data_IF_301935919811
#
_entry.id   IF_301935919811
#
_cell.length_a   1.000
_cell.length_b   1.000
_cell.length_c   1.000
_cell.angle_alpha   90.00
_cell.angle_beta   90.00
_cell.angle_gamma   90.00
#
_symmetry.space_group_name_H-M   'P 1'
#
loop_
_entity.id
_entity.type
_entity.pdbx_description
1 polymer ?
#
# COMPACT_ATOMS: atom_id res chain seq x y z
N UNK A 1 -1.17 -7.82 9.85
CA UNK A 1 -1.25 -7.90 8.67
C UNK A 1 -0.34 -8.86 7.38
N UNK A 2 -0.39 -9.65 7.70
CA UNK A 2 0.18 -11.13 6.37
C UNK A 2 -0.24 -10.37 5.23
N UNK A 3 0.32 -9.29 4.31
CA UNK A 3 0.57 -9.33 2.69
C UNK A 3 1.27 -10.33 2.23
N UNK A 4 2.09 -11.11 2.84
CA UNK A 4 3.56 -11.54 2.30
C UNK A 4 3.18 -13.16 1.56
N UNK A 5 2.33 -13.43 2.65
CA UNK A 5 1.94 -15.05 2.48
C UNK A 5 1.66 -15.74 1.24
N UNK A 6 0.81 -14.98 -0.05
CA UNK A 6 0.46 -15.63 -1.15
C UNK A 6 1.04 -14.69 -2.07
N UNK A 7 2.40 -15.30 -3.11
CA UNK A 7 2.84 -14.46 -4.22
C UNK A 7 1.29 -14.62 -4.98
N UNK A 8 1.42 -13.27 -6.01
CA UNK A 8 0.10 -13.43 -6.63
C UNK A 8 -1.30 -13.01 -6.11
N UNK A 9 -1.20 -12.47 -4.81
CA UNK A 9 -2.48 -11.88 -3.70
C UNK A 9 -2.57 -10.27 -4.45
N UNK A 10 -3.92 -9.98 -5.02
CA UNK A 10 -4.18 -8.25 -5.10
C UNK A 10 -5.05 -7.77 -4.37
N UNK A 11 -5.15 -7.33 -3.64
CA UNK A 11 -5.68 -6.60 -2.18
C UNK A 11 -6.93 -5.87 -3.25
N UNK A 12 -7.14 -5.96 -4.53
CA UNK A 12 -8.50 -5.18 -4.97
C UNK A 12 -9.03 -6.39 -5.11
N UNK A 13 -9.07 -7.84 -4.96
CA UNK A 13 -9.49 -9.38 -4.97
C UNK A 13 -11.15 -9.12 -3.62
N UNK A 14 -10.80 -8.37 -2.62
CA UNK A 14 -11.14 -8.46 -1.57
C UNK A 14 -11.95 -7.13 -1.12
N UNK A 15 -12.42 -6.37 -2.50
CA UNK A 15 -13.12 -5.66 -2.50
C UNK A 15 -14.48 -6.03 -3.30
N UNK A 16 -15.74 -5.90 -3.79
CA UNK A 16 -16.83 -5.69 -4.28
C UNK A 16 -16.33 -4.51 -5.63
N UNK A 17 -16.66 -4.47 -6.84
CA UNK A 17 -16.15 -3.50 -7.52
C UNK A 17 -16.65 -1.91 -7.96
N UNK A 18 -16.12 -1.19 -6.98
CA UNK A 18 -16.91 0.23 -6.60
C UNK A 18 -17.76 0.88 -7.93
N UNK A 19 -17.03 0.74 -9.12
CA UNK A 19 -17.20 1.46 -10.36
C UNK A 19 -18.84 0.49 -11.02
N UNK A 20 -19.24 -0.84 -10.57
CA UNK A 20 -20.08 -1.54 -11.27
C UNK A 20 -21.50 -1.06 -9.42
N UNK A 21 -22.26 -0.48 -10.53
CA UNK A 21 -23.18 0.15 -9.20
C UNK A 21 -24.50 -1.25 -9.41
N UNK A 22 -24.30 -2.43 -10.09
CA UNK A 22 -25.25 -3.62 -9.88
C UNK A 22 -24.34 -4.86 -9.37
N UNK A 23 -23.09 -4.67 -8.91
CA UNK A 23 -21.90 -5.41 -8.55
C UNK A 23 -22.67 -6.84 -7.45
N UNK A 24 -23.99 -6.27 -6.77
CA UNK A 24 -24.33 -6.79 -5.80
C UNK A 24 -25.14 -7.74 -6.02
N UNK A 25 -25.78 -7.50 -7.07
CA UNK A 25 -27.04 -7.90 -8.12
C UNK A 25 -26.55 -9.27 -8.95
N UNK A 26 -25.09 -9.00 -9.47
CA UNK A 26 -24.67 -9.78 -10.60
C UNK A 26 -24.43 -10.94 -9.39
N UNK A 27 -23.69 -10.78 -8.19
CA UNK A 27 -22.96 -11.53 -7.22
C UNK A 27 -24.28 -12.82 -6.95
N UNK A 28 -25.16 -11.82 -6.48
CA UNK A 28 -26.97 -12.58 -6.27
C UNK A 28 -27.05 -13.46 -7.43
N UNK A 29 -26.88 -13.43 -8.60
CA UNK A 29 -27.57 -13.95 -9.66
C UNK A 29 -26.17 -15.30 -10.14
N UNK A 30 -25.05 -14.91 -9.54
CA UNK A 30 -24.65 -15.75 -9.88
C UNK A 30 -24.51 -17.44 -8.40
N UNK A 31 -24.94 -16.48 -7.30
CA UNK A 31 -24.75 -17.26 -6.61
C UNK A 31 -25.97 -18.47 -7.02
N UNK A 32 -26.66 -17.95 -7.21
CA UNK A 32 -28.34 -18.41 -7.96
C UNK A 32 -28.36 -19.58 -8.78
N UNK A 33 -27.15 -19.25 -10.02
CA UNK A 33 -27.19 -19.91 -10.81
C UNK A 33 -25.83 -21.58 -10.51
N UNK A 34 -25.47 -20.87 -9.34
CA UNK A 34 -24.55 -21.84 -8.26
C UNK A 34 -25.58 -23.03 -7.61
N UNK A 35 -26.38 -22.42 -6.83
CA UNK A 35 -27.50 -23.11 -6.47
C UNK A 35 -28.11 -24.40 -7.08
N UNK A 36 -28.69 -23.81 -8.04
CA UNK A 36 -29.52 -24.57 -9.33
C UNK A 36 -28.42 -25.44 -10.47
N UNK A 37 -27.06 -25.67 -10.42
CA UNK A 37 -25.66 -26.47 -10.71
C UNK A 37 -25.65 -25.89 -12.53
N UNK A 38 -25.75 -24.48 -12.21
CA UNK A 38 -25.61 -23.99 -13.42
C UNK A 38 -24.23 -23.62 -13.49
N UNK A 39 -23.28 -23.40 -14.67
CA UNK A 39 -21.94 -23.38 -14.62
C UNK A 39 -22.16 -21.26 -14.82
N UNK A 40 -20.92 -20.92 -14.08
CA UNK A 40 -21.16 -19.44 -13.49
C UNK A 40 -19.56 -18.86 -13.76
N UNK A 41 -19.81 -17.71 -13.68
CA UNK A 41 -18.41 -17.00 -13.68
C UNK A 41 -18.86 -15.88 -12.11
N UNK A 42 -18.16 -14.98 -11.20
CA UNK A 42 -18.17 -14.50 -10.77
C UNK A 42 -17.46 -12.70 -10.43
N UNK A 43 -17.72 -12.48 -11.70
CA UNK A 43 -16.62 -11.11 -11.86
C UNK A 43 -17.39 -10.24 -11.14
N UNK A 44 -16.72 -9.99 -10.07
CA UNK A 44 -17.40 -9.06 -9.16
C UNK A 44 -16.61 -7.67 -8.20
N UNK A 45 -14.96 -8.61 -8.80
CA UNK A 45 -14.24 -7.89 -8.30
C UNK A 45 -13.30 -6.67 -9.38
N UNK A 46 -13.11 -5.35 -9.04
CA UNK A 46 -12.40 -4.50 -9.54
C UNK A 46 -11.16 -4.76 -10.61
N UNK A 47 -10.84 -4.54 -11.75
CA UNK A 47 -9.56 -4.64 -12.36
C UNK A 47 -9.01 -3.66 -12.10
N UNK A 48 -9.07 -2.37 -11.07
CA UNK A 48 -7.96 -1.73 -10.97
C UNK A 48 -7.92 -1.70 -9.29
N UNK A 49 -7.16 -0.99 -8.88
CA UNK A 49 -6.41 -0.58 -7.34
C UNK A 49 -7.20 0.18 -7.04
N UNK A 50 -7.92 1.50 -7.58
CA UNK A 50 -8.56 2.45 -6.71
C UNK A 50 -9.15 2.10 -5.45
N UNK A 51 -9.62 1.28 -5.11
CA UNK A 51 -9.96 0.83 -3.65
C UNK A 51 -9.06 0.51 -2.20
N UNK A 52 -8.31 -0.23 -3.28
CA UNK A 52 -7.22 -0.26 -2.41
C UNK A 52 -6.48 1.55 -1.44
N UNK A 53 -6.28 1.61 -0.22
CA UNK A 53 -5.90 2.34 0.44
C UNK A 53 -4.62 2.97 0.40
N UNK A 54 -4.04 2.07 -0.06
CA UNK A 54 -2.26 2.85 0.04
C UNK A 54 -1.94 1.24 -0.44
N UNK A 55 -0.16 1.73 -1.11
CA UNK A 55 0.28 0.40 -1.59
C UNK A 55 1.89 0.72 -1.20
N UNK A 56 2.87 -0.55 -0.80
CA UNK A 56 4.03 0.02 -0.97
C UNK A 56 5.40 -0.01 -1.43
N UNK A 57 6.40 0.67 -1.41
CA UNK A 57 6.99 0.82 -2.36
C UNK A 57 7.48 1.64 -3.55
N UNK A 58 6.01 2.38 -3.86
CA UNK A 58 5.31 3.57 -4.71
C UNK A 58 6.21 5.02 -4.31
N UNK A 59 7.36 5.55 -4.92
CA UNK A 59 7.80 6.82 -4.76
C UNK A 59 6.93 7.73 -4.59
N UNK A 60 6.64 8.42 -3.65
CA UNK A 60 6.21 9.98 -3.24
C UNK A 60 5.88 10.82 -4.28
N UNK A 61 4.70 10.99 -5.41
CA UNK A 61 4.58 11.79 -6.31
C UNK A 61 4.81 13.37 -5.54
N UNK A 62 5.39 13.98 -4.59
CA UNK A 62 5.20 14.90 -4.12
C UNK A 62 6.54 15.14 -3.11
N UNK A 63 7.12 16.00 -2.72
CA UNK A 63 8.25 16.26 -1.36
C UNK A 63 7.24 16.33 -0.32
N UNK A 64 6.20 16.63 -0.33
CA UNK A 64 5.30 16.48 0.96
C UNK A 64 4.90 15.07 1.69
N UNK A 65 4.78 14.17 0.60
CA UNK A 65 4.56 12.67 0.40
C UNK A 65 5.86 11.96 0.85
N UNK A 66 7.10 12.72 1.28
CA UNK A 66 8.25 11.77 1.28
C UNK A 66 8.34 11.74 2.97
N UNK A 67 9.18 10.83 3.16
CA UNK A 67 9.48 9.96 4.59
C UNK A 67 10.22 10.95 5.28
N UNK A 68 9.87 11.68 6.65
CA UNK A 68 10.36 12.21 7.28
C UNK A 68 11.82 11.97 8.52
N UNK A 69 12.61 12.59 8.65
CA UNK A 69 13.76 12.25 9.69
C UNK A 69 13.49 13.22 10.69
N UNK A 70 12.96 13.27 11.61
CA UNK A 70 13.00 13.82 12.92
C UNK A 70 14.40 13.15 14.23
N UNK A 71 14.95 14.26 14.77
CA UNK A 71 15.67 14.08 15.59
C UNK A 71 15.54 15.22 16.70
N UNK A 72 16.21 14.74 18.18
CA UNK A 72 16.27 15.74 18.97
C UNK A 72 17.76 16.62 18.99
N UNK A 73 18.67 16.01 18.24
CA UNK A 73 20.02 16.37 18.26
C UNK A 73 20.24 17.78 17.08
N UNK A 74 20.06 18.87 17.20
CA UNK A 74 20.04 19.69 16.18
C UNK A 74 21.08 19.80 15.39
N UNK A 75 22.31 19.73 15.72
CA UNK A 75 23.77 19.24 14.94
C UNK A 75 23.97 17.99 14.04
N UNK A 76 22.56 17.35 14.33
CA UNK A 76 22.56 16.31 13.52
C UNK A 76 22.06 16.39 12.14
N UNK A 77 21.41 17.29 11.88
CA UNK A 77 20.75 17.70 10.53
C UNK A 77 21.45 19.09 10.40
N UNK A 78 21.86 19.53 11.21
CA UNK A 78 22.49 20.91 11.17
C UNK A 78 22.81 21.58 9.41
N UNK A 79 23.29 20.29 8.99
CA UNK A 79 23.72 20.47 7.26
C UNK A 79 22.55 20.42 6.31
N UNK A 80 21.47 19.77 6.86
CA UNK A 80 20.49 19.44 5.93
C UNK A 80 19.59 20.85 5.13
N UNK A 81 20.06 21.01 3.75
CA UNK A 81 19.41 21.84 3.24
C UNK A 81 18.83 21.14 2.11
N UNK A 82 18.82 19.21 2.17
CA UNK A 82 18.56 18.98 1.31
C UNK A 82 17.74 17.74 1.56
N UNK A 83 16.99 16.98 1.23
CA UNK A 83 16.41 15.90 1.06
C UNK A 83 17.98 14.90 1.17
N UNK A 84 17.48 13.89 2.34
CA UNK A 84 18.53 12.85 2.79
C UNK A 84 18.47 11.64 1.65
N UNK A 85 19.83 11.30 0.95
CA UNK A 85 19.33 10.01 0.74
C UNK A 85 18.73 8.94 1.21
N UNK A 86 17.95 8.00 0.69
CA UNK A 86 17.58 6.78 1.57
C UNK A 86 19.05 6.02 2.02
N UNK A 87 19.96 5.44 1.09
CA UNK A 87 20.78 5.63 1.29
C UNK A 87 21.95 5.55 2.52
N UNK A 88 22.02 7.02 2.85
CA UNK A 88 22.59 7.38 4.07
C UNK A 88 22.43 7.56 5.20
N UNK A 89 20.76 6.99 5.42
CA UNK A 89 20.04 6.67 6.67
C UNK A 89 21.02 5.86 7.56
N UNK A 90 21.85 4.49 7.31
CA UNK A 90 22.64 4.07 7.51
C UNK A 90 23.76 5.05 8.74
N UNK A 91 24.38 5.47 7.87
CA UNK A 91 25.47 6.19 8.22
C UNK A 91 24.94 7.79 9.48
N UNK A 92 23.44 7.90 9.18
CA UNK A 92 23.06 9.17 9.91
C UNK A 92 22.97 8.28 11.19
N UNK A 93 21.96 7.20 11.28
CA UNK A 93 21.42 6.45 12.51
C UNK A 93 22.98 6.25 13.45
N UNK A 94 24.19 5.97 12.57
CA UNK A 94 25.73 5.35 13.19
C UNK A 94 26.23 6.10 14.07
N UNK A 95 25.95 7.69 13.27
CA UNK A 95 26.49 8.80 13.89
C UNK A 95 25.54 9.46 15.35
N UNK A 96 24.20 9.28 14.95
CA UNK A 96 23.11 9.28 16.01
C UNK A 96 23.97 9.07 17.47
N UNK A 97 24.09 7.57 16.85
CA UNK A 97 24.24 6.44 18.38
C UNK A 97 25.98 7.01 19.22
N UNK A 98 26.53 6.75 18.04
CA UNK A 98 28.08 7.82 18.69
C UNK A 98 28.56 9.16 19.34
N UNK A 99 27.36 9.97 19.00
CA UNK A 99 27.33 11.29 19.76
C UNK A 99 26.89 11.05 21.13
N UNK A 100 26.19 9.67 21.64
CA UNK A 100 25.34 9.66 23.43
C UNK A 100 26.50 8.77 23.93
N UNK A 101 27.72 8.14 23.17
CA UNK A 101 28.26 7.70 24.41
C UNK A 101 29.52 8.49 24.78
#
# INVERSE_FOLDING_TARGET
>A
MDIHRKPGYDPAELLMNPDDRAVKAKAAAALVKKAVGLRYTMGVIALNGAGVGGTLGRLPDSAADTPIVITSDADLLADSRSPVSATEIRSLVLAAHGRRS
#
